data_IF_843523287076
#
_entry.id   IF_843523287076
#
_cell.length_a   1.000
_cell.length_b   1.000
_cell.length_c   1.000
_cell.angle_alpha   90.00
_cell.angle_beta   90.00
_cell.angle_gamma   90.00
#
_symmetry.space_group_name_H-M   'P 1'
#
loop_
_entity.id
_entity.type
_entity.pdbx_description
1 polymer ?
#
# COMPACT_ATOMS: atom_id res chain seq x y z
N UNK A 1 2.29 -24.31 9.95
CA UNK A 1 2.53 -22.87 8.79
C UNK A 1 1.80 -21.82 9.79
N UNK A 2 2.96 -20.91 9.80
CA UNK A 2 3.22 -19.73 10.22
C UNK A 2 2.39 -18.94 9.51
N UNK A 3 1.08 -18.27 9.68
CA UNK A 3 0.64 -17.33 9.48
C UNK A 3 1.26 -16.05 9.67
N UNK A 4 1.45 -15.37 8.71
CA UNK A 4 2.02 -13.86 8.84
C UNK A 4 1.12 -13.11 8.72
N UNK A 5 0.31 -12.31 9.57
CA UNK A 5 -0.09 -10.58 8.99
C UNK A 5 0.85 -9.48 9.75
N UNK A 6 0.43 -8.19 8.68
CA UNK A 6 1.13 -7.60 9.14
C UNK A 6 0.52 -6.01 8.32
N UNK A 7 0.15 -5.22 9.02
CA UNK A 7 -0.60 -4.27 8.49
C UNK A 7 0.54 -2.27 8.82
N UNK A 8 0.70 -1.93 7.58
CA UNK A 8 1.81 -0.55 7.77
C UNK A 8 0.37 0.71 7.87
N UNK A 9 0.70 1.29 8.64
CA UNK A 9 -0.36 2.53 8.74
C UNK A 9 0.63 3.65 7.51
N UNK A 10 -0.24 4.40 6.39
CA UNK A 10 0.27 5.05 5.80
C UNK A 10 0.77 6.73 6.47
N UNK A 11 1.14 7.09 7.30
CA UNK A 11 1.29 7.89 8.21
C UNK A 11 1.29 9.18 7.50
N UNK A 12 2.19 9.36 6.25
CA UNK A 12 2.46 10.48 5.54
C UNK A 12 1.54 10.85 4.70
N UNK A 13 0.87 9.64 4.03
CA UNK A 13 -0.34 10.22 3.32
C UNK A 13 -1.60 10.28 3.94
N UNK A 14 -1.57 10.15 4.95
CA UNK A 14 -3.20 10.59 6.46
C UNK A 14 -2.66 11.94 6.61
N UNK A 15 -1.42 12.31 6.72
CA UNK A 15 -1.19 13.68 7.02
C UNK A 15 -1.27 14.87 5.86
N UNK A 16 -0.60 14.28 4.76
CA UNK A 16 -0.83 15.23 3.41
C UNK A 16 -2.68 15.11 3.01
N UNK A 17 -3.67 14.07 3.11
CA UNK A 17 -5.18 14.05 3.09
C UNK A 17 -5.62 15.15 4.81
N UNK A 18 -5.08 15.11 5.31
CA UNK A 18 -5.74 15.54 6.49
C UNK A 18 -5.24 17.23 6.40
N UNK A 19 -4.19 17.96 5.79
CA UNK A 19 -4.19 19.22 5.08
C UNK A 19 -4.81 19.49 4.23
N UNK A 20 -4.79 18.84 3.03
CA UNK A 20 -5.57 19.16 1.87
C UNK A 20 -7.20 19.04 2.39
N UNK A 21 -7.65 18.47 3.06
CA UNK A 21 -9.42 18.58 3.77
C UNK A 21 -9.40 19.60 4.87
N UNK A 22 -8.29 20.27 5.30
CA UNK A 22 -8.69 21.25 6.10
C UNK A 22 -8.64 22.69 5.39
N UNK A 23 -7.41 22.80 4.07
CA UNK A 23 -7.52 23.66 3.22
C UNK A 23 -9.04 23.62 2.90
N UNK A 24 -9.47 22.68 2.04
CA UNK A 24 -10.71 22.40 1.24
C UNK A 24 -12.09 22.89 2.26
N UNK A 25 -11.95 22.84 3.51
CA UNK A 25 -12.66 23.04 4.56
C UNK A 25 -12.67 24.75 4.93
N UNK A 26 -11.55 25.03 4.90
CA UNK A 26 -11.35 26.43 4.97
C UNK A 26 -12.14 27.71 3.14
N UNK A 27 -11.75 26.97 2.48
CA UNK A 27 -12.34 27.28 1.23
C UNK A 27 -14.00 27.12 1.36
N UNK A 28 -14.67 25.74 1.72
CA UNK A 28 -16.23 25.26 1.90
C UNK A 28 -16.47 26.33 3.03
N UNK A 29 -16.05 26.52 4.37
CA UNK A 29 -16.92 27.91 5.00
C UNK A 29 -16.84 28.68 4.14
N UNK A 30 -15.45 29.71 3.86
CA UNK A 30 -15.26 31.11 2.93
C UNK A 30 -16.29 31.28 2.04
N UNK A 31 -16.77 30.01 1.43
CA UNK A 31 -17.78 30.18 0.37
C UNK A 31 -18.96 29.93 0.74
N UNK A 32 -19.35 30.00 1.65
CA UNK A 32 -20.80 29.84 2.50
C UNK A 32 -21.28 27.85 2.52
N UNK A 33 -20.52 27.28 2.21
CA UNK A 33 -20.67 25.76 2.62
C UNK A 33 -21.25 25.84 0.46
N UNK A 34 -20.76 26.16 -0.48
CA UNK A 34 -21.21 26.07 -1.99
C UNK A 34 -20.93 24.44 -2.15
N UNK A 35 -21.47 23.42 -2.73
CA UNK A 35 -21.77 22.31 -2.59
C UNK A 35 -20.58 21.61 -3.57
N UNK A 36 -20.03 22.63 -3.95
CA UNK A 36 -18.58 21.60 -4.70
C UNK A 36 -17.08 21.48 -3.97
N UNK A 37 -16.85 22.48 -2.89
CA UNK A 37 -15.74 22.16 -1.59
C UNK A 37 -16.22 21.53 -0.74
N UNK A 38 -17.66 21.20 -0.58
CA UNK A 38 -18.25 20.03 0.12
C UNK A 38 -18.12 18.77 -0.57
N UNK A 39 -18.46 18.25 -1.78
CA UNK A 39 -18.23 17.28 -2.27
C UNK A 39 -16.60 17.14 -2.55
N UNK A 40 -15.98 18.44 -2.66
CA UNK A 40 -14.32 18.21 -2.64
C UNK A 40 -13.61 17.31 -1.32
N UNK A 41 -13.67 17.82 -0.39
CA UNK A 41 -13.75 17.53 1.32
C UNK A 41 -14.19 15.89 1.11
N UNK A 42 -15.64 15.79 0.83
CA UNK A 42 -15.76 14.25 1.18
C UNK A 42 -15.29 13.15 0.28
N UNK A 43 -14.49 13.91 -1.03
CA UNK A 43 -14.00 12.87 -2.43
C UNK A 43 -12.38 12.64 -1.12
N UNK A 44 -11.85 13.90 -0.98
CA UNK A 44 -10.54 13.70 -0.10
C UNK A 44 -10.40 12.75 1.31
N UNK A 45 -11.68 12.93 1.85
CA UNK A 45 -11.47 11.82 2.96
C UNK A 45 -11.96 10.53 2.52
N UNK A 46 -12.73 10.26 1.51
CA UNK A 46 -12.75 8.74 0.90
C UNK A 46 -11.87 8.05 0.49
N UNK A 47 -10.83 9.13 -0.39
CA UNK A 47 -9.22 8.64 -1.25
C UNK A 47 -8.12 8.52 0.15
N UNK A 48 -8.36 9.21 0.97
CA UNK A 48 -7.39 8.87 1.64
C UNK A 48 -7.77 8.07 2.88
N UNK A 49 -8.86 7.70 3.13
CA UNK A 49 -9.44 6.61 4.12
C UNK A 49 -8.93 5.32 2.99
N UNK A 50 -9.23 5.07 1.88
CA UNK A 50 -8.83 3.51 0.86
C UNK A 50 -7.50 3.87 0.81
N UNK A 51 -6.49 4.41 1.04
CA UNK A 51 -5.14 4.43 1.12
C UNK A 51 -4.38 4.62 2.13
N UNK A 52 -4.88 4.53 3.30
CA UNK A 52 -4.45 4.66 4.75
C UNK A 52 -3.92 3.62 5.32
N UNK A 53 -3.78 2.41 5.06
CA UNK A 53 -2.98 1.19 5.17
C UNK A 53 -2.73 0.43 4.33
N UNK A 54 -1.62 -0.67 4.37
CA UNK A 54 -1.43 -1.55 3.68
C UNK A 54 -1.43 -2.94 4.13
N UNK A 55 -2.06 -3.62 4.10
CA UNK A 55 -2.09 -5.37 5.26
C UNK A 55 -2.23 -6.19 4.63
N UNK A 56 -0.75 -6.87 4.38
CA UNK A 56 -0.08 -8.41 3.83
C UNK A 56 -0.44 -9.58 4.64
N UNK A 57 -0.64 -10.65 4.26
CA UNK A 57 -0.89 -12.24 4.99
C UNK A 57 -0.37 -13.06 4.04
N UNK A 58 0.07 -13.76 4.86
CA UNK A 58 0.28 -15.44 3.94
C UNK A 58 -0.52 -16.26 5.01
N UNK A 59 -1.03 -17.05 4.03
CA UNK A 59 -2.11 -17.95 4.63
C UNK A 59 -2.83 -18.75 3.83
N UNK A 60 -2.71 -20.16 4.14
CA UNK A 60 -3.32 -21.22 2.65
C UNK A 60 -2.39 -21.27 1.67
N UNK A 61 -1.40 -21.16 1.93
CA UNK A 61 -0.53 -21.09 0.55
C UNK A 61 -0.98 -20.12 -0.59
N UNK A 62 -1.20 -18.77 0.25
CA UNK A 62 -1.50 -17.56 -0.68
C UNK A 62 -1.10 -16.25 0.34
N UNK A 63 -0.32 -15.34 -0.26
CA UNK A 63 0.34 -14.21 0.18
C UNK A 63 -0.80 -13.30 -0.60
N UNK A 64 -1.59 -12.45 0.13
CA UNK A 64 -2.76 -11.81 0.05
C UNK A 64 -2.25 -10.15 0.66
N UNK A 65 -2.54 -8.69 -0.42
CA UNK A 65 -2.07 -8.15 0.17
C UNK A 65 -3.59 -6.94 0.06
N UNK A 66 -3.62 -5.74 0.58
CA UNK A 66 -4.81 -4.67 0.14
C UNK A 66 -4.47 -3.73 1.04
N UNK A 67 -5.41 -3.05 0.35
CA UNK A 67 -5.52 -1.16 0.93
C UNK A 67 -6.95 -1.24 2.32
N UNK A 68 -6.36 -0.75 3.46
CA UNK A 68 -7.38 -0.09 4.18
C UNK A 68 -8.79 -1.06 4.18
N UNK A 69 -9.54 -0.92 4.20
CA UNK A 69 -10.88 -1.84 4.33
C UNK A 69 -11.09 -3.08 2.65
N UNK A 70 -9.59 -3.96 2.57
CA UNK A 70 -10.09 -4.61 1.55
C UNK A 70 -9.94 -3.57 0.24
N UNK A 71 -9.65 -2.82 0.08
CA UNK A 71 -9.74 -2.08 -1.22
C UNK A 71 -8.68 -2.31 -2.16
N UNK A 72 -8.52 -2.78 -3.23
CA UNK A 72 -7.35 -3.24 -4.03
C UNK A 72 -6.98 -4.06 -3.42
N UNK A 73 -7.46 -5.33 -3.24
CA UNK A 73 -7.38 -6.94 -2.68
C UNK A 73 -6.74 -7.23 -3.98
N UNK A 74 -5.28 -7.84 -3.59
CA UNK A 74 -4.43 -8.36 -4.40
C UNK A 74 -4.30 -10.14 -3.71
N UNK A 75 -3.88 -11.31 -4.45
CA UNK A 75 -3.73 -12.20 -3.98
C UNK A 75 -2.49 -12.67 -5.20
N UNK A 76 -1.51 -14.07 -4.72
CA UNK A 76 -1.10 -14.72 -5.27
C UNK A 76 -0.59 -15.95 -4.60
N UNK A 77 -0.70 -17.03 -5.33
CA UNK A 77 0.17 -18.13 -4.74
C UNK A 77 1.64 -18.22 -4.20
N UNK A 78 1.85 -19.56 -3.83
CA UNK A 78 2.85 -18.77 -2.99
C UNK A 78 3.72 -19.80 -3.79
N UNK A 79 3.40 -20.98 -4.70
CA UNK A 79 3.93 -21.44 -6.02
C UNK A 79 4.40 -20.58 -7.36
N UNK A 80 3.75 -19.77 -7.24
CA UNK A 80 4.25 -18.71 -8.32
C UNK A 80 5.61 -17.50 -8.02
N UNK A 81 6.04 -17.58 -6.60
CA UNK A 81 7.01 -17.05 -5.88
C UNK A 81 8.40 -17.48 -6.28
N UNK A 82 9.21 -17.05 -6.77
CA UNK A 82 10.68 -17.48 -7.30
C UNK A 82 11.68 -17.03 -5.96
N UNK A 83 11.38 -15.51 -5.97
CA UNK A 83 12.74 -15.13 -4.62
C UNK A 83 11.43 -14.01 -3.91
N UNK A 84 11.76 -13.61 -2.81
CA UNK A 84 11.55 -12.23 -2.29
C UNK A 84 12.38 -11.43 -1.28
N UNK A 85 13.16 -10.53 -1.84
CA UNK A 85 14.28 -9.78 -1.34
C UNK A 85 13.81 -8.68 -0.87
N UNK A 86 14.21 -8.16 0.66
CA UNK A 86 14.01 -6.62 1.24
C UNK A 86 14.53 -5.66 0.07
N UNK A 87 13.91 -4.75 -0.53
CA UNK A 87 14.53 -3.42 -0.98
C UNK A 87 14.22 -2.11 -0.71
N UNK A 88 14.81 -1.11 -1.33
CA UNK A 88 14.85 0.40 -0.84
C UNK A 88 14.20 0.79 -2.73
N UNK A 89 13.15 1.52 -2.31
CA UNK A 89 12.49 2.06 -3.43
C UNK A 89 13.31 3.14 -3.87
N UNK A 90 12.95 4.37 -4.94
CA UNK A 90 13.22 5.43 -5.17
C UNK A 90 12.34 6.29 -4.38
N UNK A 91 12.58 7.15 -4.00
CA UNK A 91 11.74 8.48 -3.09
C UNK A 91 10.65 9.01 -4.37
N UNK A 92 10.99 9.44 -5.53
CA UNK A 92 10.16 9.88 -6.38
C UNK A 92 9.13 8.77 -7.13
N UNK A 93 9.00 7.23 -7.14
CA UNK A 93 8.08 6.69 -7.47
C UNK A 93 7.42 6.42 -6.83
N UNK A 94 6.98 7.59 -5.29
CA UNK A 94 6.05 7.66 -4.38
C UNK A 94 5.24 6.71 -3.82
N UNK A 95 4.21 6.80 -3.18
CA UNK A 95 2.97 5.97 -2.36
C UNK A 95 1.89 5.94 -3.37
N UNK A 96 1.32 4.72 -3.00
CA UNK A 96 0.08 4.12 -3.54
C UNK A 96 0.30 2.86 -4.41
N UNK A 97 -0.74 3.00 -5.61
CA UNK A 97 -0.42 1.80 -6.76
C UNK A 97 0.18 2.41 -7.96
N UNK A 98 1.52 2.07 -8.13
CA UNK A 98 2.22 2.38 -9.02
C UNK A 98 2.80 1.26 -10.31
N UNK A 99 2.74 1.66 -11.31
CA UNK A 99 3.76 0.95 -12.36
C UNK A 99 5.01 1.24 -12.50
N UNK A 100 6.36 0.47 -12.06
CA UNK A 100 7.60 1.15 -11.81
C UNK A 100 8.26 -0.11 -13.41
N UNK A 101 9.62 0.55 -12.98
CA UNK A 101 10.39 -0.42 -14.56
C UNK A 101 10.40 -1.91 -13.59
N UNK A 102 10.13 -2.01 -11.82
CA UNK A 102 10.43 -3.41 -11.66
C UNK A 102 8.96 -4.14 -11.25
N UNK A 103 8.09 -3.57 -12.00
CA UNK A 103 6.61 -3.74 -12.21
C UNK A 103 5.81 -3.07 -10.86
N UNK A 104 4.56 -4.13 -10.22
CA UNK A 104 3.51 -3.19 -9.77
C UNK A 104 4.47 -2.86 -8.31
N UNK A 105 4.30 -1.64 -8.03
CA UNK A 105 4.38 -1.16 -6.23
C UNK A 105 3.29 -0.71 -5.35
N UNK A 106 3.27 -1.59 -4.83
CA UNK A 106 1.98 -0.97 -3.91
C UNK A 106 2.85 -0.49 -2.63
N UNK A 107 2.04 0.38 -1.84
CA UNK A 107 3.11 1.70 -0.89
C UNK A 107 2.30 2.33 -0.15
N UNK A 108 2.42 2.62 1.10
CA UNK A 108 1.27 3.34 1.98
C UNK A 108 2.30 4.23 2.52
N UNK A 109 3.74 4.46 2.75
CA UNK A 109 4.53 5.25 3.56
C UNK A 109 6.33 4.57 3.10
N UNK A 110 6.80 5.51 3.84
CA UNK A 110 7.94 5.02 3.49
C UNK A 110 8.93 4.48 1.60
N UNK A 111 10.27 4.16 2.00
CA UNK A 111 11.34 3.84 0.52
C UNK A 111 10.82 2.16 0.85
N UNK A 112 10.88 1.62 1.86
CA UNK A 112 11.10 0.38 2.41
C UNK A 112 9.89 -0.56 1.72
N UNK A 113 10.32 -1.61 0.51
CA UNK A 113 9.48 -2.81 0.64
C UNK A 113 10.15 -4.18 0.40
N UNK A 114 9.60 -4.76 -0.10
CA UNK A 114 10.04 -6.78 -0.79
C UNK A 114 9.67 -6.65 -1.92
N UNK A 115 10.84 -6.76 -2.43
CA UNK A 115 10.36 -7.23 -4.51
C UNK A 115 10.46 -8.68 -4.25
N UNK A 116 9.07 -9.26 -4.97
CA UNK A 116 8.91 -10.44 -5.14
C UNK A 116 9.04 -10.83 -6.96
N UNK A 117 9.84 -11.52 -6.89
CA UNK A 117 10.21 -12.49 -8.39
C UNK A 117 9.55 -13.02 -8.63
N UNK A 118 8.50 -13.41 -9.53
CA UNK A 118 7.50 -14.30 -9.80
C UNK A 118 8.09 -15.26 -10.69
N UNK A 119 7.39 -16.55 -11.39
CA UNK A 119 8.08 -17.16 -11.90
C UNK A 119 7.47 -17.39 -13.17
N UNK A 120 6.88 -15.91 -13.39
CA UNK A 120 6.69 -15.75 -15.32
C UNK A 120 7.36 -14.19 -15.42
N UNK A 121 8.57 -14.29 -14.39
CA UNK A 121 9.68 -13.10 -14.85
C UNK A 121 8.93 -11.81 -14.41
N UNK A 122 7.89 -11.94 -14.30
CA UNK A 122 6.69 -10.55 -13.61
C UNK A 122 7.43 -10.37 -12.12
N UNK A 123 7.70 -8.82 -11.16
CA UNK A 123 8.25 -8.52 -10.12
C UNK A 123 6.54 -7.76 -9.88
N UNK A 124 6.55 -8.02 -8.87
CA UNK A 124 5.58 -6.63 -7.49
C UNK A 124 6.61 -6.33 -6.47
N UNK A 125 6.30 -5.03 -6.13
CA UNK A 125 6.99 -4.46 -5.04
C UNK A 125 5.58 -4.43 -3.81
N UNK A 126 6.03 -4.81 -2.38
CA UNK A 126 5.13 -4.84 -1.46
C UNK A 126 5.96 -3.69 -0.24
N UNK A 127 5.35 -2.49 -0.21
CA UNK A 127 5.93 -1.58 0.87
C UNK A 127 5.37 -2.26 2.18
N UNK A 128 6.57 -1.96 2.85
CA UNK A 128 6.55 -2.37 4.01
C UNK A 128 7.47 -1.71 5.24
N UNK A 129 7.52 -1.50 6.88
CA UNK A 129 8.10 -0.95 7.46
C UNK A 129 9.04 -2.03 8.06
N UNK A 130 8.85 -3.25 8.33
CA UNK A 130 9.38 -4.64 8.42
C UNK A 130 9.92 -5.70 7.26
N UNK A 131 10.57 -5.34 6.30
CA UNK A 131 11.18 -5.81 5.06
C UNK A 131 11.59 -7.20 5.03
N UNK A 132 12.72 -7.01 6.32
CA UNK A 132 13.69 -8.01 6.54
C UNK A 132 12.29 -9.43 7.18
N UNK A 133 11.52 -8.96 7.92
CA UNK A 133 10.76 -10.29 8.78
C UNK A 133 9.43 -10.75 7.84
N UNK A 134 8.89 -9.97 6.75
CA UNK A 134 7.81 -10.06 5.23
C UNK A 134 8.80 -10.82 4.08
N UNK A 135 10.53 -10.15 4.17
CA UNK A 135 10.50 -10.90 3.02
C UNK A 135 11.33 -12.90 3.42
N UNK A 136 11.50 -12.52 5.10
CA UNK A 136 12.10 -14.30 5.76
C UNK A 136 10.60 -15.34 5.96
N UNK A 137 9.45 -14.35 5.92
CA UNK A 137 8.01 -14.99 6.05
C UNK A 137 7.83 -15.49 4.95
N UNK A 138 8.08 -14.96 3.32
CA UNK A 138 7.45 -15.49 2.73
C UNK A 138 8.77 -16.38 2.12
N UNK A 139 9.90 -16.47 2.35
CA UNK A 139 11.14 -17.27 1.88
C UNK A 139 10.77 -18.89 3.16
N UNK A 140 10.40 -18.90 3.96
CA UNK A 140 9.79 -19.82 5.06
C UNK A 140 8.89 -20.38 4.26
N UNK A 141 7.64 -19.71 3.46
CA UNK A 141 6.51 -20.08 3.28
C UNK A 141 6.70 -20.57 1.75
N UNK A 142 7.46 -20.28 0.98
CA UNK A 142 7.89 -21.20 -0.34
C UNK A 142 8.90 -22.50 0.05
N UNK A 143 9.26 -22.58 0.78
CA UNK A 143 10.54 -23.58 1.26
C UNK A 143 9.82 -25.24 1.36
#
# INVERSE_FOLDING_TARGET
MSDYRHTQPGVLMLAIFAVVVIALAGFAVASRFHPFFLALVVAALLLGALVSSLTVRIAERMLTWHFSFGFWKKSMPLGDIVSAEPVINKWWWGWGIRFTPHGWLYNVSGLQAVEITKRDGSAVRIGTDEPQALAAAIRKAIA
#
